data_IF_637440033229
#
_entry.id   IF_637440033229
#
_cell.length_a   1.000
_cell.length_b   1.000
_cell.length_c   1.000
_cell.angle_alpha   90.00
_cell.angle_beta   90.00
_cell.angle_gamma   90.00
#
_symmetry.space_group_name_H-M   'P 1'
#
loop_
_entity.id
_entity.type
_entity.pdbx_description
1 polymer ?
#
# COMPACT_ATOMS: atom_id res chain seq x y z
N UNK A 1 20.57 -8.20 10.66
CA UNK A 1 21.09 -6.72 10.45
C UNK A 1 19.69 -6.36 9.67
N UNK A 2 19.01 -5.35 10.37
CA UNK A 2 18.07 -4.64 10.05
C UNK A 2 18.73 -3.85 9.06
N UNK A 3 17.85 -3.34 7.75
CA UNK A 3 18.52 -2.21 6.65
C UNK A 3 18.06 -0.71 6.94
N UNK A 4 18.65 -0.33 6.96
CA UNK A 4 18.71 1.67 7.45
C UNK A 4 17.79 1.61 6.63
N UNK A 5 17.28 1.50 5.75
CA UNK A 5 15.74 1.66 4.90
C UNK A 5 14.30 1.27 6.03
N UNK A 6 14.64 0.53 7.05
CA UNK A 6 13.35 0.31 7.85
C UNK A 6 13.64 0.79 8.94
N UNK A 7 14.32 1.28 9.55
CA UNK A 7 14.49 2.55 10.52
C UNK A 7 13.83 3.57 10.54
N UNK A 8 12.68 4.20 11.63
CA UNK A 8 12.39 5.26 12.38
C UNK A 8 13.14 5.68 13.38
N UNK A 9 13.34 7.08 13.72
CA UNK A 9 14.42 7.23 14.73
C UNK A 9 15.13 6.56 15.26
N UNK A 10 16.28 5.45 14.58
CA UNK A 10 16.63 4.80 14.63
C UNK A 10 16.48 3.74 15.14
N UNK A 11 15.75 2.88 15.00
CA UNK A 11 14.97 1.43 15.72
C UNK A 11 14.16 1.59 14.45
N UNK A 12 13.86 -0.31 14.52
CA UNK A 12 13.14 -0.61 13.51
C UNK A 12 11.47 -0.29 13.57
N UNK A 13 10.91 0.11 12.46
CA UNK A 13 9.40 0.30 12.88
C UNK A 13 8.41 -0.75 13.51
N UNK A 14 8.78 -1.89 13.71
CA UNK A 14 7.92 -2.69 14.72
C UNK A 14 8.65 -2.37 16.04
N UNK A 15 9.22 -1.89 16.43
CA UNK A 15 9.76 -1.62 17.86
C UNK A 15 8.68 -0.45 18.19
N UNK A 16 7.95 0.30 17.36
CA UNK A 16 6.75 1.57 17.83
C UNK A 16 5.30 0.86 17.76
N UNK A 17 4.86 -0.62 18.09
CA UNK A 17 3.65 -1.50 18.16
C UNK A 17 3.15 -1.27 19.65
N UNK A 18 4.56 -0.88 20.21
CA UNK A 18 4.31 -1.39 21.86
C UNK A 18 3.54 0.47 21.96
N UNK A 19 4.28 1.65 21.44
CA UNK A 19 3.95 3.06 21.53
C UNK A 19 2.89 3.02 21.08
N UNK A 20 2.33 2.61 19.87
CA UNK A 20 1.06 2.72 19.09
C UNK A 20 -0.18 2.28 19.99
N UNK A 21 0.48 1.10 20.47
CA UNK A 21 -1.04 0.83 21.36
C UNK A 21 -0.97 1.45 22.94
N UNK A 22 -0.08 1.80 23.26
CA UNK A 22 -0.03 2.65 24.71
C UNK A 22 -0.48 4.10 24.24
N UNK A 23 -0.58 4.64 23.12
CA UNK A 23 -1.23 5.58 22.76
C UNK A 23 -2.88 5.81 22.55
N UNK A 24 -2.78 5.14 21.85
CA UNK A 24 -4.33 4.46 21.13
C UNK A 24 -5.28 4.28 22.56
N UNK A 25 -4.18 3.58 24.06
CA UNK A 25 -5.48 3.54 25.06
C UNK A 25 -5.53 4.71 25.83
N UNK A 26 -4.57 5.76 25.44
CA UNK A 26 -4.42 7.23 26.31
C UNK A 26 -5.41 7.66 25.59
N UNK A 27 -6.20 7.68 24.04
CA UNK A 27 -6.77 8.21 23.19
C UNK A 27 -5.87 9.56 22.47
N UNK A 28 -4.76 9.39 22.34
CA UNK A 28 -3.73 10.33 21.92
C UNK A 28 -3.78 10.30 20.25
N UNK A 29 -5.04 10.34 19.32
CA UNK A 29 -5.41 9.82 18.40
C UNK A 29 -4.49 10.58 17.20
N UNK A 30 -4.18 11.94 17.62
CA UNK A 30 -3.07 12.72 16.69
C UNK A 30 -1.48 12.66 16.72
N UNK A 31 -1.56 12.15 17.97
CA UNK A 31 0.47 11.46 18.10
C UNK A 31 0.45 9.98 17.50
N UNK A 32 -0.89 9.10 17.70
CA UNK A 32 -0.83 7.63 17.04
C UNK A 32 -0.91 8.24 15.04
N UNK A 33 -1.72 9.43 15.17
CA UNK A 33 -1.65 9.69 13.58
C UNK A 33 -0.13 9.14 13.06
N UNK A 34 0.02 10.62 13.57
CA UNK A 34 1.91 11.16 13.36
C UNK A 34 2.80 9.93 13.32
N UNK A 35 3.00 9.32 14.31
CA UNK A 35 3.65 8.16 14.35
C UNK A 35 3.16 6.87 13.03
N UNK A 36 2.13 6.42 12.89
CA UNK A 36 1.72 5.47 11.93
C UNK A 36 1.94 6.02 10.65
N UNK A 37 2.10 7.49 10.41
CA UNK A 37 2.24 7.87 8.95
C UNK A 37 4.01 8.11 8.46
N UNK A 38 4.49 8.19 9.86
CA UNK A 38 6.13 8.08 10.06
C UNK A 38 6.24 7.30 9.59
N UNK A 39 5.95 5.45 10.53
CA UNK A 39 6.20 4.14 9.69
C UNK A 39 5.67 3.83 8.65
N UNK A 40 4.65 4.24 8.07
CA UNK A 40 4.41 4.29 6.62
C UNK A 40 5.24 4.94 5.44
N UNK A 41 5.93 6.07 5.73
CA UNK A 41 6.10 6.50 4.76
C UNK A 41 8.06 5.93 4.93
N UNK A 42 8.63 5.43 5.94
CA UNK A 42 9.58 4.48 5.68
C UNK A 42 9.54 3.14 4.95
N UNK A 43 8.56 2.28 5.66
CA UNK A 43 7.97 1.13 4.58
C UNK A 43 7.64 1.78 3.02
N UNK A 44 6.85 2.69 2.16
CA UNK A 44 7.13 3.32 0.95
C UNK A 44 8.04 3.24 0.35
N UNK A 45 9.29 3.73 1.53
CA UNK A 45 10.31 4.63 0.91
C UNK A 45 11.06 3.19 0.66
N UNK A 46 11.12 2.21 1.76
CA UNK A 46 11.96 0.86 1.18
C UNK A 46 11.57 -0.21 0.45
N UNK A 47 9.92 0.06 -0.14
CA UNK A 47 9.24 -0.90 -0.89
C UNK A 47 9.79 -0.32 -2.46
N UNK A 48 10.01 0.78 -2.53
CA UNK A 48 10.13 1.67 -3.86
C UNK A 48 11.61 1.17 -4.62
N UNK A 49 12.85 0.91 -3.34
CA UNK A 49 14.12 1.11 -3.49
C UNK A 49 14.36 -0.62 -3.41
N UNK A 50 13.93 -1.26 -2.85
CA UNK A 50 14.25 -2.80 -2.25
C UNK A 50 13.78 -3.68 -2.31
N UNK A 51 12.16 -3.16 -2.68
CA UNK A 51 11.29 -4.58 -3.47
C UNK A 51 10.66 -5.17 -1.76
N UNK A 52 11.02 -4.12 -0.90
CA UNK A 52 9.73 -4.60 0.29
C UNK A 52 8.73 -4.18 0.29
N UNK A 53 7.80 -5.49 0.75
CA UNK A 53 6.44 -5.44 1.11
C UNK A 53 6.16 -4.13 2.21
N UNK A 54 4.95 -2.86 1.72
CA UNK A 54 4.39 -2.88 2.89
C UNK A 54 3.25 -3.31 3.80
N UNK A 55 3.56 -3.07 4.61
CA UNK A 55 2.56 -4.28 5.68
C UNK A 55 1.17 -3.12 5.83
N UNK A 56 -0.26 -4.10 5.35
CA UNK A 56 -1.21 -3.71 4.57
C UNK A 56 -2.01 -3.45 6.78
N UNK A 57 -1.53 -3.75 7.48
CA UNK A 57 -1.89 -3.56 8.80
C UNK A 57 -1.87 -2.14 9.23
N UNK A 58 -0.87 -1.28 8.85
CA UNK A 58 -0.69 0.28 9.36
C UNK A 58 -1.80 0.77 8.66
N UNK A 59 -1.78 0.84 7.25
CA UNK A 59 -2.68 1.76 6.71
C UNK A 59 -4.33 1.56 7.65
N UNK A 60 -4.65 0.28 7.69
CA UNK A 60 -5.70 -0.58 8.24
C UNK A 60 -6.14 0.25 9.78
N UNK A 61 -5.06 0.38 10.24
CA UNK A 61 -5.43 1.31 11.93
C UNK A 61 -5.61 2.25 11.58
N UNK A 62 -4.57 2.69 10.82
CA UNK A 62 -4.48 4.44 10.46
C UNK A 62 -6.40 5.11 9.98
N UNK A 63 -6.40 4.20 8.94
CA UNK A 63 -8.09 4.28 8.34
C UNK A 63 -8.89 3.72 9.59
N UNK A 64 -9.23 3.11 10.19
CA UNK A 64 -10.26 2.72 11.77
C UNK A 64 -9.74 4.12 12.67
N UNK A 65 -8.72 4.77 12.66
CA UNK A 65 -8.60 5.94 13.69
C UNK A 65 -9.51 7.18 12.88
N UNK A 66 -9.26 7.30 11.60
CA UNK A 66 -10.36 7.84 10.77
C UNK A 66 -11.57 7.99 10.80
N UNK A 67 -11.96 6.26 10.70
CA UNK A 67 -13.34 6.23 10.85
C UNK A 67 -13.72 6.74 12.18
N UNK A 68 -13.45 6.30 13.08
CA UNK A 68 -13.81 7.01 14.70
C UNK A 68 -13.42 8.48 14.80
N UNK A 69 -12.57 8.95 14.20
CA UNK A 69 -12.63 10.47 14.21
C UNK A 69 -13.39 10.98 13.30
N UNK A 70 -14.08 10.10 12.63
CA UNK A 70 -14.82 10.96 11.09
C UNK A 70 -14.54 11.66 9.85
N UNK A 71 -13.01 11.31 10.21
CA UNK A 71 -12.31 12.03 8.87
C UNK A 71 -12.37 11.40 7.68
N UNK A 72 -13.78 11.01 7.08
CA UNK A 72 -13.72 10.41 6.00
C UNK A 72 -12.76 10.58 4.37
N UNK A 73 -12.64 11.97 4.75
CA UNK A 73 -11.29 11.83 3.83
C UNK A 73 -10.03 11.21 3.64
N UNK A 74 -9.89 11.45 4.87
CA UNK A 74 -8.29 11.23 5.69
C UNK A 74 -8.22 9.65 5.04
N UNK A 75 -9.45 8.90 5.58
CA UNK A 75 -9.68 7.23 5.68
C UNK A 75 -9.35 6.79 4.08
N UNK A 76 -10.20 7.84 3.49
CA UNK A 76 -10.16 7.80 1.57
C UNK A 76 -8.81 7.58 1.00
N UNK A 77 -8.02 8.72 1.71
CA UNK A 77 -6.80 9.04 1.33
C UNK A 77 -5.96 8.11 1.64
N UNK A 78 -5.66 7.59 2.76
CA UNK A 78 -4.39 6.49 3.08
C UNK A 78 -5.12 4.69 2.54
N UNK A 79 -6.48 4.70 2.40
CA UNK A 79 -6.63 3.52 1.84
C UNK A 79 -5.98 3.45 0.24
N UNK A 80 -6.39 4.35 -0.21
CA UNK A 80 -5.74 4.66 -2.22
C UNK A 80 -4.13 4.78 -1.76
N UNK A 81 -3.96 5.26 -0.93
CA UNK A 81 -2.29 5.35 -0.85
C UNK A 81 -1.61 4.05 -0.78
N UNK A 82 -2.50 2.54 0.15
CA UNK A 82 -2.11 1.34 0.09
C UNK A 82 -2.19 0.80 -1.26
N UNK A 83 -3.74 0.76 -1.85
CA UNK A 83 -3.84 0.02 -2.84
C UNK A 83 -2.78 0.52 -4.50
N UNK A 84 -2.16 1.82 -4.53
CA UNK A 84 -1.03 2.31 -4.84
C UNK A 84 0.39 1.34 -4.54
N UNK A 85 0.64 1.14 -3.47
CA UNK A 85 1.80 0.34 -3.58
C UNK A 85 1.97 -0.92 -4.46
N UNK A 86 3.09 -0.74 -4.77
CA UNK A 86 3.63 -2.18 -5.84
C UNK A 86 3.42 -3.77 -4.93
N UNK A 87 3.53 -3.68 -3.91
CA UNK A 87 3.61 -4.84 -2.86
C UNK A 87 2.75 -4.76 -1.58
N UNK A 88 1.27 -4.80 -1.78
CA UNK A 88 0.23 -4.11 -1.06
C UNK A 88 -0.28 -5.45 -0.66
N UNK A 89 0.18 -6.87 -1.08
CA UNK A 89 -1.03 -7.65 -0.32
C UNK A 89 -2.06 -7.95 -1.55
N UNK A 90 -3.11 -9.37 -1.58
CA UNK A 90 -4.16 -9.51 -2.23
C UNK A 90 -5.28 -9.12 -1.71
N UNK A 91 -5.23 -9.39 -0.46
CA UNK A 91 -6.27 -9.53 0.51
C UNK A 91 -7.00 -8.06 1.29
N UNK A 92 -5.50 -6.97 1.01
CA UNK A 92 -6.32 -5.39 1.35
C UNK A 92 -6.64 -4.90 0.37
N UNK A 93 -6.64 -5.00 -1.20
CA UNK A 93 -6.56 -4.80 -1.87
C UNK A 93 -8.34 -4.54 -2.27
N UNK A 94 -8.41 -5.95 -2.05
CA UNK A 94 -10.36 -5.96 -2.55
C UNK A 94 -10.82 -5.20 -1.40
N UNK A 95 -10.66 -5.58 -0.03
CA UNK A 95 -11.22 -4.45 1.06
C UNK A 95 -11.41 -3.41 0.69
N UNK A 96 -10.01 -2.78 0.28
CA UNK A 96 -10.14 -1.28 -0.30
C UNK A 96 -11.01 -0.56 -1.15
N UNK A 97 -10.90 -1.46 -2.32
CA UNK A 97 -12.05 -1.34 -3.48
C UNK A 97 -13.45 -1.41 -2.48
N UNK A 98 -13.43 -2.00 -2.02
CA UNK A 98 -15.41 -2.27 -1.66
C UNK A 98 -15.65 -1.14 -0.91
N UNK A 99 -14.66 -0.24 0.15
CA UNK A 99 -14.89 0.68 1.07
C UNK A 99 -14.82 1.78 0.01
N UNK A 100 -13.90 1.67 -1.52
CA UNK A 100 -14.08 3.17 -2.18
C UNK A 100 -15.13 3.46 -2.74
N UNK A 101 -16.02 2.31 -3.09
CA UNK A 101 -17.28 2.29 -3.55
C UNK A 101 -18.37 2.90 -2.68
N UNK A 102 -18.59 2.27 -1.50
CA UNK A 102 -19.04 3.22 -0.71
C UNK A 102 -19.37 4.42 0.16
N UNK A 103 -17.87 5.09 -0.35
CA UNK A 103 -17.78 6.74 0.07
C UNK A 103 -18.31 7.39 -1.11
N UNK A 104 -17.89 7.26 -2.37
CA UNK A 104 -17.68 8.04 -3.43
C UNK A 104 -18.80 7.83 -4.60
N UNK A 105 -19.49 7.13 -5.08
CA UNK A 105 -21.00 6.82 -5.75
C UNK A 105 -20.10 6.92 -7.14
N UNK A 106 -19.01 6.44 -7.40
CA UNK A 106 -18.02 6.48 -8.64
C UNK A 106 -18.50 4.58 -9.26
N UNK A 107 -18.42 4.56 -10.75
CA UNK A 107 -18.77 3.12 -10.74
C UNK A 107 -16.93 2.49 -10.52
N UNK A 108 -16.83 1.22 -10.25
CA UNK A 108 -16.29 0.35 -10.14
C UNK A 108 -14.69 0.53 -11.30
N UNK A 109 -15.07 0.75 -12.19
CA UNK A 109 -13.83 0.72 -13.44
C UNK A 109 -13.37 2.36 -13.40
N UNK A 110 -13.96 3.24 -13.23
CA UNK A 110 -13.52 4.27 -12.70
C UNK A 110 -12.64 4.86 -11.46
N UNK A 111 -13.04 3.74 -10.70
CA UNK A 111 -12.07 4.03 -9.77
C UNK A 111 -10.60 3.05 -9.85
N UNK A 112 -11.07 1.76 -10.67
CA UNK A 112 -9.90 0.97 -10.68
C UNK A 112 -8.96 1.61 -11.90
N UNK A 113 -9.00 2.55 -12.59
CA UNK A 113 -8.89 3.58 -14.03
C UNK A 113 -7.93 4.21 -12.61
N UNK A 114 -8.42 5.67 -12.00
CA UNK A 114 -7.65 6.17 -10.98
C UNK A 114 -7.00 6.07 -10.91
N UNK A 115 -7.28 4.66 -10.07
CA UNK A 115 -6.01 4.41 -8.91
C UNK A 115 -5.06 3.35 -9.81
N UNK A 116 -5.24 2.84 -11.12
CA UNK A 116 -4.05 2.62 -11.89
C UNK A 116 -3.40 4.12 -12.51
N UNK A 117 -3.74 5.09 -12.55
CA UNK A 117 -2.87 6.40 -13.33
C UNK A 117 -2.24 6.43 -11.76
N UNK A 118 -2.59 7.04 -10.58
CA UNK A 118 -2.23 6.97 -9.65
C UNK A 118 -0.99 5.92 -9.22
N UNK A 119 -0.95 4.61 -9.32
CA UNK A 119 0.20 3.76 -9.05
C UNK A 119 1.24 3.78 -10.42
N UNK A 120 0.85 4.58 -11.71
CA UNK A 120 1.71 4.30 -12.71
C UNK A 120 2.62 5.73 -12.63
N UNK A 121 1.81 6.62 -12.10
CA UNK A 121 2.63 7.78 -11.37
C UNK A 121 3.92 7.59 -9.97
N UNK A 122 3.10 6.87 -9.34
CA UNK A 122 3.66 6.26 -8.43
C UNK A 122 4.95 5.52 -8.21
N UNK A 123 4.53 4.80 -9.52
CA UNK A 123 6.14 3.60 -9.67
C UNK A 123 7.15 4.15 -10.43
N UNK A 124 6.84 6.04 -11.33
CA UNK A 124 7.51 6.37 -11.68
C UNK A 124 8.60 7.22 -11.57
N UNK A 125 8.19 7.46 -9.81
CA UNK A 125 9.40 7.21 -8.76
C UNK A 125 10.44 6.63 -8.77
N UNK A 126 10.07 5.35 -8.86
CA UNK A 126 10.98 4.41 -8.80
C UNK A 126 12.87 4.29 -9.43
N UNK A 127 13.61 4.01 -8.59
CA UNK A 127 14.78 3.53 -9.06
C UNK A 127 14.75 2.41 -9.56
N UNK A 128 13.51 1.78 -9.38
CA UNK A 128 13.87 0.32 -9.70
C UNK A 128 13.70 -0.01 -11.54
N UNK A 129 14.02 -0.97 -11.75
CA UNK A 129 13.32 -1.16 -13.41
C UNK A 129 11.80 -1.81 -12.98
N UNK A 130 11.34 -1.33 -14.42
CA UNK A 130 9.48 -1.93 -15.26
C UNK A 130 9.80 -3.02 -16.08
N UNK A 131 8.77 -3.61 -16.06
CA UNK A 131 8.54 -4.43 -17.08
C UNK A 131 6.76 -4.62 -16.94
N UNK A 132 6.29 -4.98 -18.16
CA UNK A 132 4.79 -5.23 -19.11
C UNK A 132 5.22 -6.55 -18.48
N UNK A 133 3.17 -7.09 -17.98
CA UNK A 133 2.86 -8.18 -18.03
C UNK A 133 1.45 -7.61 -18.63
N UNK A 134 0.85 -9.30 -19.39
CA UNK A 134 -0.88 -9.23 -19.38
C UNK A 134 -1.10 -10.28 -18.31
N UNK A 135 -2.30 -9.33 -17.41
CA UNK A 135 -2.71 -10.38 -16.46
C UNK A 135 -3.45 -11.21 -17.05
N UNK A 136 -3.34 -12.65 -16.35
CA UNK A 136 -3.98 -13.78 -16.54
C UNK A 136 -5.94 -13.60 -16.60
N UNK A 137 -5.97 -12.75 -15.01
CA UNK A 137 -7.45 -12.72 -14.71
C UNK A 137 -8.25 -11.57 -15.31
N UNK A 138 -7.65 -10.49 -15.83
CA UNK A 138 -8.23 -9.38 -16.61
C UNK A 138 -8.18 -9.09 -17.59
N UNK A 139 -7.14 -10.05 -18.50
CA UNK A 139 -6.66 -9.89 -19.57
C UNK A 139 -5.99 -8.56 -20.46
N UNK A 140 -5.99 -7.45 -19.45
CA UNK A 140 -5.50 -5.98 -19.50
C UNK A 140 -3.91 -6.23 -19.32
N UNK A 141 -2.67 -6.07 -20.15
CA UNK A 141 -1.51 -5.67 -20.40
C UNK A 141 -1.26 -4.45 -18.40
N UNK A 142 -0.50 -4.61 -17.78
CA UNK A 142 -0.06 -3.77 -16.25
C UNK A 142 1.72 -3.82 -16.74
N UNK A 143 2.03 -2.61 -16.49
CA UNK A 143 3.41 -1.92 -15.67
C UNK A 143 3.58 -2.91 -14.37
N UNK A 144 4.96 -2.98 -13.60
CA UNK A 144 5.00 -3.53 -12.53
C UNK A 144 6.80 -3.11 -12.06
N UNK A 145 7.09 -2.76 -10.94
CA UNK A 145 8.46 -3.12 -10.38
C UNK A 145 8.89 -4.03 -10.54
N UNK A 146 10.19 -4.54 -11.09
CA UNK A 146 10.61 -5.39 -10.96
C UNK A 146 11.81 -5.29 -9.97
N UNK A 147 12.03 -6.28 -9.02
CA UNK A 147 13.19 -6.68 -8.17
C UNK A 147 14.20 -6.20 -8.60
N UNK A 148 15.56 -6.17 -7.66
CA UNK A 148 16.89 -6.09 -8.48
C UNK A 148 17.49 -7.83 -8.16
N UNK A 149 17.93 -7.99 -9.44
CA UNK A 149 18.30 -9.24 -9.41
C UNK A 149 17.08 -10.68 -9.74
N UNK A 150 15.84 -10.15 -9.70
CA UNK A 150 14.47 -10.77 -10.05
C UNK A 150 14.54 -11.47 -11.59
N UNK A 151 14.16 -12.60 -12.18
CA UNK A 151 13.46 -12.08 -13.47
C UNK A 151 11.91 -12.78 -13.01
N UNK A 152 11.19 -12.46 -12.22
CA UNK A 152 9.86 -12.92 -11.91
C UNK A 152 9.52 -11.94 -10.16
N UNK A 153 8.03 -11.18 -10.84
CA UNK A 153 7.82 -11.26 -9.21
C UNK A 153 6.62 -11.63 -9.24
N UNK A 154 6.38 -11.59 -8.08
CA UNK A 154 5.17 -12.35 -7.80
C UNK A 154 4.34 -11.00 -7.09
N UNK A 155 3.93 -10.33 -8.17
CA UNK A 155 3.10 -9.25 -7.77
C UNK A 155 1.69 -9.22 -7.87
N UNK A 156 0.48 -8.09 -7.38
CA UNK A 156 -0.49 -8.24 -7.20
C UNK A 156 -1.19 -7.30 -8.78
N UNK A 157 -1.92 -7.38 -9.64
CA UNK A 157 -2.50 -6.94 -10.79
C UNK A 157 -2.95 -5.39 -10.55
N UNK A 158 -1.98 -4.01 -10.69
CA UNK A 158 -3.12 -2.97 -10.25
C UNK A 158 -4.32 -2.39 -10.31
N UNK A 159 -4.52 -3.43 -11.43
CA UNK A 159 -5.84 -3.10 -12.18
C UNK A 159 -7.16 -4.14 -11.39
N UNK A 160 -6.92 -5.21 -11.30
CA UNK A 160 -7.98 -6.42 -10.69
C UNK A 160 -7.55 -6.37 -9.62
N UNK A 161 -6.43 -6.32 -8.78
CA UNK A 161 -6.29 -6.86 -7.31
C UNK A 161 -5.76 -8.50 -7.73
N UNK A 162 -5.95 -8.72 -8.40
CA UNK A 162 -6.04 -10.33 -8.39
C UNK A 162 -4.02 -10.70 -7.85
N UNK A 163 -3.84 -11.86 -7.24
CA UNK A 163 -2.82 -11.99 -6.40
C UNK A 163 -1.90 -12.94 -7.57
N UNK A 164 -2.94 -13.07 -8.73
CA UNK A 164 -2.23 -14.69 -9.64
C UNK A 164 -1.82 -13.78 -10.97
N UNK A 165 -0.88 -13.42 -11.16
CA UNK A 165 -0.46 -12.51 -12.36
C UNK A 165 0.19 -13.38 -13.21
N UNK A 166 1.08 -14.47 -12.87
CA UNK A 166 2.33 -14.94 -13.24
C UNK A 166 2.14 -16.38 -12.76
N UNK A 167 1.29 -17.50 -13.37
CA UNK A 167 1.86 -18.95 -13.42
C UNK A 167 2.87 -18.67 -14.44
N UNK A 168 4.24 -19.37 -14.25
CA UNK A 168 5.13 -19.56 -15.33
C UNK A 168 4.72 -20.36 -15.90
N UNK A 169 4.71 -20.65 -16.69
CA UNK A 169 5.30 -21.64 -17.76
C UNK A 169 7.22 -21.99 -17.77
#
# INVERSE_FOLDING_TARGET
MSKKSEMLHGKHYTEFIDQINQLEKEEKWEEVEKLLLEIIEVMEKSALQETAYVAPAFYSKLAKIYQKTKQKDKQIKILNRLLIQPNSGSSTAKESVKYLKLLGDLDEDEIKNKLYREYLEHISKSALKTSEKKCYMCGKTVRYLVPKGAEMFRGFCPLCHSSDIIQGQ
#
